data_IF_066869973125
#
_entry.id   IF_066869973125
#
_cell.length_a   1.000
_cell.length_b   1.000
_cell.length_c   1.000
_cell.angle_alpha   90.00
_cell.angle_beta   90.00
_cell.angle_gamma   90.00
#
_symmetry.space_group_name_H-M   'P 1'
#
loop_
_entity.id
_entity.type
_entity.pdbx_description
1 polymer ?
#
# COMPACT_ATOMS: atom_id res chain seq x y z
N UNK A 1 8.84 0.43 13.81
CA UNK A 1 7.77 0.53 13.90
C UNK A 1 6.29 0.24 11.95
N UNK A 2 6.98 1.37 11.08
CA UNK A 2 5.63 0.88 9.74
C UNK A 2 6.17 -0.60 9.37
N UNK A 3 7.46 -1.26 9.66
CA UNK A 3 8.16 -2.60 8.75
C UNK A 3 6.65 -3.56 9.83
N UNK A 4 6.84 -3.45 10.78
CA UNK A 4 6.65 -4.21 12.26
C UNK A 4 4.53 -4.07 12.11
N UNK A 5 4.18 -2.96 11.64
CA UNK A 5 2.53 -3.15 11.34
C UNK A 5 2.46 -3.90 9.85
N UNK A 6 3.33 -3.41 9.31
CA UNK A 6 2.80 -4.07 7.42
C UNK A 6 2.91 -5.64 7.85
N UNK A 7 3.58 -6.28 8.60
CA UNK A 7 3.40 -7.71 8.32
C UNK A 7 2.42 -8.21 9.19
N UNK A 8 0.96 -7.16 9.75
CA UNK A 8 -0.09 -7.72 10.03
C UNK A 8 -0.95 -7.24 8.65
N UNK A 9 -0.95 -6.54 8.35
CA UNK A 9 -1.33 -6.28 6.78
C UNK A 9 -1.47 -7.40 5.63
N UNK A 10 -2.71 -7.01 4.80
CA UNK A 10 -2.65 -7.88 3.64
C UNK A 10 -1.26 -8.31 2.45
N UNK A 11 -1.23 -6.67 2.45
CA UNK A 11 0.11 -6.32 1.60
C UNK A 11 1.46 -5.68 2.67
N UNK A 12 2.44 -6.22 2.38
CA UNK A 12 3.85 -5.99 2.49
C UNK A 12 4.21 -4.12 2.79
N UNK A 13 3.43 -3.73 2.14
CA UNK A 13 3.55 -2.40 1.76
C UNK A 13 2.50 -1.05 1.92
N UNK A 14 1.74 -1.57 3.15
CA UNK A 14 0.41 -0.47 3.07
C UNK A 14 0.81 0.66 4.05
N UNK A 15 1.87 0.60 4.93
CA UNK A 15 2.44 1.88 5.33
C UNK A 15 3.57 1.81 4.76
N UNK A 16 4.22 3.10 4.63
CA UNK A 16 5.44 3.42 4.30
C UNK A 16 6.44 3.25 5.31
N UNK A 17 7.75 2.45 5.00
CA UNK A 17 9.07 1.98 5.84
C UNK A 17 10.35 2.51 5.69
N UNK A 18 11.10 2.48 6.42
CA UNK A 18 12.38 2.65 6.31
C UNK A 18 13.30 2.20 5.31
N UNK A 19 12.70 0.91 4.66
CA UNK A 19 13.35 -0.03 3.95
C UNK A 19 12.75 0.34 2.41
N UNK A 20 12.05 1.19 2.41
CA UNK A 20 11.75 1.75 0.92
C UNK A 20 13.15 2.93 0.79
N UNK A 21 13.10 3.19 -0.44
CA UNK A 21 14.37 4.52 -1.03
C UNK A 21 14.12 5.49 -0.44
N UNK A 22 14.81 6.34 0.43
CA UNK A 22 14.78 7.52 1.14
C UNK A 22 13.98 7.88 2.16
N UNK A 23 13.35 6.87 2.95
CA UNK A 23 12.72 6.54 4.45
C UNK A 23 13.78 6.62 5.32
N UNK A 24 15.47 6.97 5.40
CA UNK A 24 16.29 6.45 6.44
C UNK A 24 15.70 7.31 7.59
N UNK A 25 15.36 8.27 7.65
CA UNK A 25 15.37 9.32 9.01
C UNK A 25 13.99 10.24 9.05
N UNK A 26 12.70 9.35 8.23
CA UNK A 26 11.41 10.91 8.65
C UNK A 26 10.45 10.33 7.45
N UNK A 27 9.41 11.41 7.55
CA UNK A 27 8.67 10.63 6.50
C UNK A 27 8.88 10.00 5.10
N UNK A 28 8.17 9.05 4.65
CA UNK A 28 8.62 8.39 3.65
C UNK A 28 8.84 9.60 2.70
N UNK A 29 9.39 9.88 1.51
CA UNK A 29 9.88 10.79 0.98
C UNK A 29 8.58 11.03 -0.11
N UNK A 30 7.37 9.89 -0.43
CA UNK A 30 6.39 9.48 -1.13
C UNK A 30 4.98 9.61 -0.43
N UNK A 31 5.01 10.69 0.76
CA UNK A 31 3.92 11.13 1.50
C UNK A 31 3.76 12.25 1.71
N UNK A 32 3.04 13.44 1.35
CA UNK A 32 2.69 14.69 1.52
C UNK A 32 2.39 15.07 3.07
N UNK A 33 2.34 14.14 4.09
CA UNK A 33 1.99 13.76 5.85
C UNK A 33 2.81 13.00 6.24
N UNK A 34 2.60 13.51 7.30
CA UNK A 34 3.12 12.50 8.62
C UNK A 34 2.17 11.38 9.43
N UNK A 35 0.82 11.55 8.79
CA UNK A 35 -0.04 10.53 9.35
C UNK A 35 -0.64 9.45 8.30
N UNK A 36 -0.24 8.31 8.02
CA UNK A 36 -0.88 7.29 7.19
C UNK A 36 -2.32 6.44 7.89
N UNK A 37 -3.36 6.57 7.18
CA UNK A 37 -4.48 5.79 7.73
C UNK A 37 -4.58 4.76 7.06
N UNK A 38 -5.44 3.48 7.46
CA UNK A 38 -6.17 2.61 7.29
C UNK A 38 -7.28 2.21 7.93
N UNK A 39 -8.11 0.83 7.66
CA UNK A 39 -8.95 0.37 8.01
C UNK A 39 -9.02 -0.94 8.32
N UNK A 40 -8.91 -1.56 9.34
CA UNK A 40 -8.56 -2.58 9.48
C UNK A 40 -9.81 -3.54 9.69
N UNK A 41 -9.70 -4.06 8.38
CA UNK A 41 -11.05 -4.90 7.66
C UNK A 41 -10.54 -6.00 7.17
N UNK A 42 -11.32 -6.74 6.58
CA UNK A 42 -10.71 -8.18 5.90
C UNK A 42 -9.86 -8.06 4.72
N UNK A 43 -9.60 -7.00 4.15
CA UNK A 43 -9.19 -7.06 3.17
C UNK A 43 -7.93 -6.47 3.31
N UNK A 44 -7.77 -5.59 4.34
CA UNK A 44 -6.23 -4.85 4.34
C UNK A 44 -5.63 -5.53 5.59
N UNK A 45 -6.17 -6.21 6.65
CA UNK A 45 -5.71 -7.32 7.15
C UNK A 45 -4.63 -8.43 7.27
N UNK A 46 -4.04 -9.10 7.74
CA UNK A 46 -3.18 -10.18 7.56
C UNK A 46 -4.31 -11.55 7.98
N UNK A 47 -4.02 -12.69 7.49
CA UNK A 47 -5.34 -13.54 7.50
C UNK A 47 -5.06 -13.67 9.29
N UNK A 48 -3.73 -13.78 10.19
CA UNK A 48 -3.62 -13.55 11.54
C UNK A 48 -4.48 -12.78 12.12
N UNK A 49 -3.83 -11.54 11.96
CA UNK A 49 -4.93 -10.29 12.54
C UNK A 49 -6.33 -10.39 12.64
N UNK A 50 -6.85 -10.86 11.11
CA UNK A 50 -8.34 -10.99 10.96
C UNK A 50 -8.82 -12.16 11.47
N UNK A 51 -8.49 -13.05 11.80
CA UNK A 51 -9.03 -14.62 12.20
C UNK A 51 -8.27 -13.97 13.93
N UNK A 52 -7.74 -13.37 14.40
CA UNK A 52 -7.49 -13.58 16.23
C UNK A 52 -8.11 -12.48 16.33
N UNK A 53 -7.84 -11.55 16.03
CA UNK A 53 -8.89 -10.11 16.79
C UNK A 53 -9.64 -9.11 16.05
N UNK A 54 -9.64 -9.34 14.78
CA UNK A 54 -10.98 -7.89 14.28
C UNK A 54 -11.78 -9.07 13.83
N UNK A 55 -11.91 -10.57 13.45
CA UNK A 55 -13.60 -11.08 13.21
C UNK A 55 -13.68 -11.50 14.40
N UNK A 56 -13.52 -11.82 15.70
CA UNK A 56 -14.18 -11.61 16.97
C UNK A 56 -14.63 -10.07 17.05
N UNK A 57 -14.01 -9.05 17.53
CA UNK A 57 -14.33 -7.88 17.50
C UNK A 57 -15.49 -7.47 16.55
N UNK A 58 -15.83 -7.59 14.90
CA UNK A 58 -16.92 -7.39 14.18
C UNK A 58 -18.11 -7.86 14.23
N UNK A 59 -17.91 -8.90 15.31
CA UNK A 59 -19.32 -9.93 15.21
C UNK A 59 -19.94 -9.60 16.01
N UNK A 60 -19.12 -8.67 16.82
CA UNK A 60 -20.09 -7.80 18.32
C UNK A 60 -20.35 -6.71 17.82
N UNK A 61 -19.20 -6.00 17.42
CA UNK A 61 -19.51 -4.30 16.86
C UNK A 61 -20.12 -4.21 15.82
N UNK A 62 -21.79 -3.67 15.69
CA UNK A 62 -22.59 -3.92 14.78
C UNK A 62 -22.38 -2.77 13.87
N UNK A 63 -21.90 -1.31 13.78
CA UNK A 63 -22.01 -0.16 12.89
C UNK A 63 -20.78 0.41 13.38
N UNK A 64 -19.33 -0.21 13.59
CA UNK A 64 -18.20 0.70 13.86
C UNK A 64 -16.89 0.04 13.12
N UNK A 65 -16.04 0.87 12.73
CA UNK A 65 -15.22 0.64 11.62
C UNK A 65 -13.51 1.24 12.43
N UNK A 66 -12.76 0.09 12.39
CA UNK A 66 -11.73 0.68 13.46
C UNK A 66 -10.51 1.08 12.54
N UNK A 67 -10.08 2.19 12.89
CA UNK A 67 -9.10 3.24 11.53
C UNK A 67 -7.76 2.79 12.18
N UNK A 68 -7.08 2.51 12.26
CA UNK A 68 -5.45 2.66 12.41
C UNK A 68 -4.24 3.82 11.99
N UNK A 69 -4.35 4.87 12.53
CA UNK A 69 -3.08 5.62 12.18
C UNK A 69 -1.82 5.39 12.46
N UNK A 70 -1.09 5.22 11.66
CA UNK A 70 0.55 5.50 11.49
C UNK A 70 1.19 6.52 11.12
N UNK A 71 1.36 6.98 12.62
CA UNK A 71 2.39 8.17 12.97
C UNK A 71 3.73 8.49 12.25
N UNK A 72 3.94 8.68 10.91
CA UNK A 72 5.61 8.36 10.95
C UNK A 72 6.55 9.36 11.70
N UNK A 73 7.83 8.96 11.73
CA UNK A 73 8.43 9.59 12.53
C UNK A 73 8.78 9.59 14.14
N UNK A 74 9.80 10.50 14.91
CA UNK A 74 9.44 10.26 16.53
C UNK A 74 8.21 11.31 17.26
N UNK A 75 7.44 10.24 17.87
CA UNK A 75 5.85 11.15 18.58
C UNK A 75 6.29 12.32 19.08
N UNK A 76 7.31 13.08 19.58
CA UNK A 76 7.90 13.69 20.51
C UNK A 76 8.36 15.12 19.66
N UNK A 77 9.03 14.92 18.41
CA UNK A 77 9.17 15.72 17.27
C UNK A 77 7.63 16.16 17.02
N UNK A 78 6.42 15.71 16.54
CA UNK A 78 5.49 15.57 16.45
C UNK A 78 4.39 15.74 17.46
N UNK A 79 4.32 16.68 17.84
CA UNK A 79 3.59 17.09 19.27
C UNK A 79 2.13 17.17 19.08
N UNK A 80 2.17 18.25 18.16
CA UNK A 80 1.27 18.96 17.67
C UNK A 80 0.23 17.94 17.05
N UNK A 81 0.17 17.00 16.31
CA UNK A 81 0.15 16.00 15.24
C UNK A 81 -0.44 15.22 16.18
N UNK A 82 0.28 14.27 17.44
CA UNK A 82 -0.15 13.74 18.55
C UNK A 82 -1.07 14.27 19.61
N UNK A 83 -1.65 15.80 19.90
CA UNK A 83 -2.22 16.21 20.47
C UNK A 83 -3.62 16.36 19.58
N UNK A 84 -3.55 16.43 18.14
CA UNK A 84 -4.81 16.56 17.52
C UNK A 84 -5.08 15.18 16.95
N UNK A 85 -4.96 13.94 17.33
CA UNK A 85 -5.05 12.79 17.25
C UNK A 85 -5.99 12.66 18.18
N UNK A 86 -5.50 12.80 19.48
CA UNK A 86 -5.65 12.39 20.76
C UNK A 86 -7.19 12.59 20.94
N UNK A 87 -7.94 13.76 20.17
CA UNK A 87 -8.97 14.41 20.24
C UNK A 87 -10.58 13.25 19.90
N UNK A 88 -9.65 12.00 18.92
CA UNK A 88 -10.71 11.19 18.25
C UNK A 88 -10.15 9.86 18.98
N UNK A 89 -8.63 9.52 19.05
CA UNK A 89 -8.58 8.13 19.32
C UNK A 89 -8.79 7.39 20.52
N UNK A 90 -9.19 6.13 20.56
CA UNK A 90 -9.44 5.56 21.91
C UNK A 90 -8.31 5.12 22.47
N UNK A 91 -7.26 4.52 21.95
CA UNK A 91 -5.94 4.44 22.66
C UNK A 91 -4.98 4.30 21.42
N UNK A 92 -3.63 4.92 22.18
CA UNK A 92 -2.32 4.71 21.53
C UNK A 92 -1.21 3.58 21.66
N UNK A 93 -1.10 3.30 20.82
CA UNK A 93 -0.07 2.12 20.28
C UNK A 93 1.34 2.33 20.10
N UNK A 94 2.16 2.60 21.29
CA UNK A 94 3.47 3.03 21.18
C UNK A 94 4.91 1.86 21.24
N UNK A 95 5.79 2.19 20.07
CA UNK A 95 6.99 1.32 20.20
C UNK A 95 7.95 2.33 20.27
N UNK A 96 8.66 1.92 22.11
CA UNK A 96 9.45 2.26 22.42
C UNK A 96 10.76 1.98 22.07
N UNK A 97 11.59 2.16 21.36
CA UNK A 97 12.59 2.14 20.21
C UNK A 97 13.98 2.09 21.27
N UNK A 98 15.15 1.14 20.99
CA UNK A 98 16.04 0.94 22.08
C UNK A 98 16.98 2.31 22.35
N UNK A 99 16.32 3.21 21.96
CA UNK A 99 17.80 4.68 22.20
C UNK A 99 16.64 5.40 23.13
N UNK A 100 15.52 5.43 22.69
CA UNK A 100 14.20 6.21 23.80
C UNK A 100 14.90 6.33 25.19
N UNK A 101 15.33 7.69 25.37
CA UNK A 101 15.45 8.31 26.69
C UNK A 101 14.19 8.06 27.89
N UNK A 102 14.78 7.62 29.24
CA UNK A 102 13.70 7.83 30.27
C UNK A 102 12.71 9.49 30.27
N UNK A 103 13.52 10.54 29.94
CA UNK A 103 13.10 11.70 29.95
C UNK A 103 12.37 11.99 28.69
N UNK A 104 12.57 11.32 27.64
CA UNK A 104 11.77 11.44 26.36
C UNK A 104 10.61 10.45 26.67
N UNK A 105 10.22 9.38 27.44
CA UNK A 105 9.34 8.92 27.33
C UNK A 105 8.36 9.63 28.83
N UNK A 106 9.03 10.11 29.67
CA UNK A 106 8.15 11.30 30.37
C UNK A 106 7.56 11.93 30.11
N UNK A 107 8.26 12.67 28.92
CA UNK A 107 7.48 13.82 28.05
C UNK A 107 6.18 13.58 27.17
N UNK A 108 6.86 12.01 26.95
CA UNK A 108 5.49 11.52 26.15
C UNK A 108 3.97 11.28 26.44
N UNK A 109 4.48 10.65 27.64
CA UNK A 109 2.97 10.34 28.59
C UNK A 109 2.73 11.54 29.75
N UNK A 110 3.36 12.93 29.57
CA UNK A 110 2.78 14.08 29.70
C UNK A 110 2.07 15.00 28.64
N UNK A 111 1.95 14.30 27.41
CA UNK A 111 1.30 14.79 26.33
C UNK A 111 -0.06 13.98 26.00
N UNK A 112 0.06 12.29 26.25
CA UNK A 112 -0.96 11.33 26.05
C UNK A 112 -1.53 10.99 27.04
N UNK A 113 -2.53 11.15 27.63
CA UNK A 113 -3.29 10.32 28.76
C UNK A 113 -3.14 8.96 29.11
N UNK A 114 -2.60 8.44 30.42
CA UNK A 114 -1.72 6.92 30.34
C UNK A 114 -2.81 6.15 30.14
N UNK A 115 -3.77 6.47 31.06
CA UNK A 115 -5.25 5.22 30.71
C UNK A 115 -5.72 5.32 28.98
N UNK A 116 -4.54 5.68 27.87
CA UNK A 116 -4.84 5.45 26.34
C UNK A 116 -4.11 4.68 26.02
N UNK A 117 -2.93 4.53 26.64
CA UNK A 117 -1.76 3.83 26.21
C UNK A 117 -1.46 2.47 26.45
N UNK A 118 -0.81 1.76 25.20
CA UNK A 118 -0.22 0.36 25.24
C UNK A 118 0.51 0.70 24.73
N UNK A 119 2.29 0.12 25.30
CA UNK A 119 3.85 0.39 25.08
C UNK A 119 4.38 -1.35 24.59
N UNK A 120 5.28 -1.20 23.92
CA UNK A 120 5.66 -2.05 23.33
C UNK A 120 7.30 -1.47 23.46
N UNK A 121 8.69 -2.31 23.83
CA UNK A 121 9.67 -2.26 23.43
C UNK A 121 10.60 -2.86 23.02
N UNK A 122 10.94 -2.38 21.51
CA UNK A 122 11.71 -2.84 19.97
C UNK A 122 13.14 -2.98 20.25
N UNK A 123 13.80 -4.28 20.26
CA UNK A 123 15.02 -4.70 20.55
C UNK A 123 15.49 -4.46 22.08
N UNK A 124 14.65 -4.51 23.01
CA UNK A 124 15.06 -3.97 24.41
C UNK A 124 16.40 -4.81 24.94
N UNK A 125 17.83 -4.11 25.16
CA UNK A 125 18.68 -5.03 25.67
C UNK A 125 18.59 -5.35 27.30
N UNK A 126 17.64 -4.64 28.09
CA UNK A 126 17.12 -4.66 29.52
C UNK A 126 16.42 -5.66 29.80
N UNK A 127 16.69 -6.23 30.73
CA UNK A 127 15.45 -7.21 30.83
C UNK A 127 14.68 -7.66 31.71
N UNK A 128 13.80 -6.57 30.75
CA UNK A 128 12.27 -6.56 31.00
C UNK A 128 11.36 -7.87 30.49
N UNK A 129 10.13 -8.16 30.96
CA UNK A 129 9.13 -9.13 30.74
C UNK A 129 9.34 -9.31 29.19
N UNK A 130 9.68 -10.54 28.57
CA UNK A 130 9.31 -10.73 27.71
C UNK A 130 8.31 -10.41 26.56
N UNK A 131 6.60 -10.47 27.59
CA UNK A 131 5.70 -9.96 26.76
C UNK A 131 5.63 -8.67 26.24
N UNK A 132 6.30 -7.37 26.61
CA UNK A 132 6.66 -6.29 26.26
C UNK A 132 7.33 -5.88 25.42
N UNK A 133 8.60 -7.14 25.01
CA UNK A 133 9.77 -6.93 24.09
C UNK A 133 9.40 -7.42 23.11
N UNK A 134 9.56 -6.13 21.89
CA UNK A 134 9.07 -6.84 20.09
C UNK A 134 10.64 -6.90 19.58
N UNK A 135 10.89 -8.34 18.99
CA UNK A 135 12.56 -8.58 18.86
C UNK A 135 12.19 -8.51 17.04
N UNK A 136 12.96 -7.59 16.78
CA UNK A 136 12.68 -7.39 15.10
C UNK A 136 13.11 -8.72 14.42
N UNK A 137 14.33 -8.98 14.85
CA UNK A 137 14.90 -10.04 14.34
C UNK A 137 14.38 -11.23 14.04
N UNK A 138 13.01 -11.57 15.16
CA UNK A 138 11.71 -12.67 14.45
C UNK A 138 10.53 -11.91 14.37
N UNK A 139 10.33 -11.03 13.63
CA UNK A 139 9.41 -10.66 13.16
C UNK A 139 8.54 -11.43 12.09
N UNK A 140 9.20 -12.32 11.78
CA UNK A 140 8.69 -13.79 10.56
C UNK A 140 8.13 -14.38 11.25
N UNK A 141 8.51 -14.98 12.85
CA UNK A 141 7.88 -16.08 13.44
C UNK A 141 6.48 -15.58 14.42
N UNK A 142 5.61 -16.19 14.07
CA UNK A 142 3.95 -16.26 14.52
C UNK A 142 4.01 -15.56 15.55
N UNK A 143 5.14 -16.54 16.78
CA UNK A 143 4.70 -15.79 17.99
C UNK A 143 4.89 -14.31 18.28
N UNK A 144 5.66 -13.62 17.74
CA UNK A 144 6.06 -12.46 17.52
C UNK A 144 4.66 -11.48 17.20
N UNK A 145 4.42 -11.85 16.72
CA UNK A 145 3.43 -11.69 15.20
C UNK A 145 1.84 -11.41 16.42
N UNK A 146 2.11 -12.48 16.79
CA UNK A 146 0.81 -12.46 18.14
C UNK A 146 1.04 -11.77 19.48
N UNK A 147 2.19 -11.14 19.97
CA UNK A 147 1.93 -10.44 20.64
C UNK A 147 1.74 -8.85 20.49
N UNK A 148 2.05 -8.29 19.13
CA UNK A 148 1.49 -7.58 18.70
C UNK A 148 -0.03 -6.93 18.22
N UNK A 149 -0.54 -8.49 17.52
CA UNK A 149 -1.90 -8.82 17.70
C UNK A 149 -3.04 -8.49 19.43
N UNK A 150 -2.13 -8.90 20.35
CA UNK A 150 -2.28 -9.38 21.60
C UNK A 150 -2.51 -7.69 21.70
N UNK A 151 -1.57 -6.45 21.26
CA UNK A 151 -1.61 -5.22 21.78
C UNK A 151 -2.72 -4.61 21.33
N UNK A 152 -3.16 -4.90 19.94
CA UNK A 152 -4.48 -4.25 18.83
C UNK A 152 -5.45 -5.18 20.05
N UNK A 153 -5.72 -6.44 20.27
CA UNK A 153 -7.18 -6.57 20.96
C UNK A 153 -7.14 -6.10 21.90
N UNK A 154 -6.03 -5.74 22.93
CA UNK A 154 -6.73 -4.70 24.44
C UNK A 154 -6.52 -3.53 23.97
N UNK A 155 -6.27 -2.74 22.80
CA UNK A 155 -6.59 -1.91 22.33
C UNK A 155 -7.83 -1.59 21.98
N UNK A 156 -8.60 -2.50 21.59
CA UNK A 156 -9.58 -2.73 20.70
C UNK A 156 -10.95 -2.68 22.18
N UNK A 157 -10.29 -3.12 23.17
CA UNK A 157 -11.47 -3.31 24.72
C UNK A 157 -11.62 -1.71 25.54
N UNK A 158 -10.48 -0.46 25.03
CA UNK A 158 -10.45 0.86 24.86
C UNK A 158 -11.98 0.98 24.37
N UNK A 159 -13.02 2.33 25.14
CA UNK A 159 -14.68 2.95 24.46
C UNK A 159 -14.10 3.31 23.32
N UNK A 160 -14.89 3.03 22.47
CA UNK A 160 -15.33 4.13 20.79
C UNK A 160 -15.29 5.17 21.57
N UNK A 161 -14.55 6.45 20.98
CA UNK A 161 -14.58 7.78 21.61
C UNK A 161 -15.28 8.36 20.33
N UNK A 162 -16.93 8.92 20.74
CA UNK A 162 -17.49 9.29 19.87
C UNK A 162 -17.41 10.66 19.64
N UNK A 163 -16.84 11.19 18.21
CA UNK A 163 -16.23 12.82 18.16
C UNK A 163 -17.32 13.03 17.57
N UNK A 164 -18.03 14.46 17.19
CA UNK A 164 -18.46 15.43 16.95
C UNK A 164 -16.98 16.28 15.73
N UNK A 165 -17.23 15.69 14.93
CA UNK A 165 -15.92 16.14 13.74
C UNK A 165 -16.02 17.58 13.27
N UNK A 166 -17.05 18.50 13.57
CA UNK A 166 -17.11 19.96 13.29
C UNK A 166 -16.42 20.55 14.75
N UNK A 167 -16.28 20.03 15.76
CA UNK A 167 -15.62 20.52 16.95
C UNK A 167 -14.16 20.25 16.70
N UNK A 168 -13.67 19.15 15.80
CA UNK A 168 -12.42 18.83 15.72
C UNK A 168 -11.21 19.58 15.53
N UNK A 169 -10.81 20.71 16.16
CA UNK A 169 -10.07 21.97 15.88
C UNK A 169 -8.78 21.93 15.71
N UNK A 170 -8.19 21.32 13.84
CA UNK A 170 -6.60 21.20 13.67
C UNK A 170 -5.32 22.01 13.83
N UNK A 171 -6.14 23.25 14.78
CA UNK A 171 -4.84 24.44 15.34
C UNK A 171 -4.37 25.49 14.04
N UNK A 172 -3.21 25.86 14.19
CA UNK A 172 -2.87 26.76 12.88
C UNK A 172 -1.54 26.68 12.34
N UNK A 173 -1.27 25.26 12.68
CA UNK A 173 0.31 24.88 12.33
C UNK A 173 0.14 23.21 11.27
N UNK A 174 -0.90 22.77 11.69
CA UNK A 174 -1.24 21.73 11.39
C UNK A 174 -2.18 21.91 9.43
N UNK A 175 -1.54 21.17 9.03
CA UNK A 175 -2.79 21.42 7.56
C UNK A 175 -3.14 19.79 6.87
N UNK A 176 -4.04 19.89 6.78
CA UNK A 176 -4.64 18.08 5.78
C UNK A 176 -3.68 18.10 4.37
N UNK A 177 -3.08 17.16 4.23
CA UNK A 177 -2.14 17.23 3.10
C UNK A 177 -2.76 17.10 1.99
N UNK A 178 -2.49 17.63 1.22
CA UNK A 178 -3.06 17.91 -0.18
C UNK A 178 -2.32 16.63 -0.91
N UNK A 179 -3.87 16.58 -2.24
CA UNK A 179 -3.23 15.38 -2.81
C UNK A 179 -1.89 15.24 -3.35
N UNK A 180 -1.27 14.03 -3.55
CA UNK A 180 -0.21 14.14 -4.77
C UNK A 180 -0.29 14.60 -6.00
N UNK A 181 -1.71 14.05 -6.21
CA UNK A 181 -1.97 14.44 -8.10
C UNK A 181 -0.95 16.08 -8.11
N UNK A 182 -0.78 15.80 -9.33
CA UNK A 182 0.24 16.48 -10.03
C UNK A 182 -0.52 16.42 -12.08
N UNK A 183 -0.03 17.92 -12.42
CA UNK A 183 -1.05 17.39 -14.04
C UNK A 183 0.15 17.01 -14.80
N UNK A 184 1.31 17.36 -14.32
CA UNK A 184 2.29 16.16 -15.26
C UNK A 184 2.20 14.96 -14.71
N UNK A 185 1.84 14.09 -14.00
CA UNK A 185 1.58 12.47 -13.54
C UNK A 185 0.27 12.29 -13.88
N UNK A 186 -0.91 13.30 -14.08
CA UNK A 186 -1.85 13.06 -14.25
C UNK A 186 -2.37 12.64 -16.51
N UNK A 187 -1.02 13.71 -16.92
CA UNK A 187 -1.16 13.77 -18.18
C UNK A 187 -0.19 11.91 -19.08
N UNK A 188 0.83 11.52 -18.15
CA UNK A 188 1.01 10.28 -18.19
C UNK A 188 -0.23 8.72 -17.75
N UNK A 189 -0.80 9.10 -16.52
CA UNK A 189 -2.04 8.27 -16.37
C UNK A 189 -3.23 8.30 -16.91
N UNK A 190 -3.48 9.61 -17.59
CA UNK A 190 -4.50 9.59 -18.80
C UNK A 190 -4.24 8.87 -19.99
N UNK A 191 -2.08 8.74 -20.38
CA UNK A 191 -2.18 8.39 -21.53
C UNK A 191 -2.11 7.18 -21.24
N UNK A 192 -1.57 6.37 -20.09
CA UNK A 192 -1.86 4.67 -19.68
C UNK A 192 -3.45 4.39 -19.88
N UNK A 193 -4.51 5.39 -19.19
CA UNK A 193 -5.33 4.59 -19.19
C UNK A 193 -6.00 4.20 -20.77
N UNK A 194 -5.73 5.75 -21.76
CA UNK A 194 -6.29 5.87 -22.93
C UNK A 194 -5.57 4.23 -23.76
N UNK A 195 -4.03 4.06 -23.74
CA UNK A 195 -3.27 3.18 -24.34
C UNK A 195 -3.03 1.62 -23.26
N UNK A 196 -4.32 1.61 -22.38
CA UNK A 196 -4.21 0.29 -21.49
C UNK A 196 -2.92 -0.14 -20.69
N UNK A 197 -2.82 -0.70 -19.72
CA UNK A 197 -1.33 -1.39 -19.19
C UNK A 197 -0.84 -1.70 -19.90
N UNK A 198 -1.25 -3.30 -20.83
CA UNK A 198 -0.79 -4.30 -21.69
C UNK A 198 -0.21 -3.32 -23.07
N UNK A 199 -1.07 -2.18 -23.37
CA UNK A 199 -0.37 -2.00 -24.60
C UNK A 199 0.83 -1.33 -24.26
N UNK A 200 0.91 -0.19 -23.46
CA UNK A 200 1.61 0.45 -22.74
C UNK A 200 3.45 -0.57 -22.55
N UNK A 201 2.82 -1.39 -22.15
CA UNK A 201 3.76 -2.66 -21.64
C UNK A 201 4.27 -3.11 -23.05
N UNK A 202 3.49 -3.23 -24.26
CA UNK A 202 4.08 -3.50 -25.61
C UNK A 202 4.74 -2.48 -26.52
N UNK A 203 4.21 -1.45 -25.92
CA UNK A 203 5.41 -0.21 -26.67
C UNK A 203 6.68 -0.03 -26.09
N UNK A 204 6.66 -0.39 -24.85
CA UNK A 204 7.88 -0.46 -24.13
C UNK A 204 8.76 -1.57 -24.53
N UNK A 205 8.41 -2.86 -25.08
CA UNK A 205 9.13 -3.85 -25.18
C UNK A 205 10.11 -3.89 -26.32
N UNK A 206 10.96 -2.92 -26.79
CA UNK A 206 11.71 -2.59 -27.71
C UNK A 206 13.08 -3.75 -28.18
N UNK A 207 13.27 -4.11 -26.84
CA UNK A 207 14.26 -5.14 -26.76
C UNK A 207 14.26 -6.30 -27.05
N UNK A 208 12.69 -7.14 -26.75
CA UNK A 208 11.79 -8.37 -27.42
C UNK A 208 11.76 -7.96 -28.78
N UNK A 209 11.25 -7.04 -29.21
CA UNK A 209 11.28 -6.78 -30.95
C UNK A 209 12.14 -6.77 -31.53
N UNK A 210 13.48 -6.52 -31.00
CA UNK A 210 15.37 -6.41 -31.31
C UNK A 210 16.06 -8.03 -31.59
N UNK A 211 15.08 -8.75 -30.70
CA UNK A 211 15.57 -10.33 -30.35
C UNK A 211 14.67 -10.73 -31.85
N UNK A 212 13.41 -10.80 -31.68
CA UNK A 212 12.75 -11.81 -32.54
C UNK A 212 12.90 -11.84 -33.75
N UNK A 213 13.48 -10.06 -34.38
CA UNK A 213 14.00 -9.46 -35.46
C UNK A 213 15.41 -10.16 -35.83
N UNK A 214 16.10 -10.91 -35.49
CA UNK A 214 17.70 -10.92 -35.38
C UNK A 214 17.74 -11.09 -37.29
N UNK A 215 16.69 -11.50 -38.12
CA UNK A 215 16.95 -11.73 -39.63
C UNK A 215 16.69 -10.59 -40.61
N UNK A 216 16.66 -9.06 -39.59
CA UNK A 216 16.14 -7.75 -40.10
C UNK A 216 17.22 -7.10 -39.39
N UNK A 217 18.17 -6.56 -40.53
CA UNK A 217 19.02 -4.90 -40.11
C UNK A 217 18.24 -4.16 -39.83
N UNK A 218 17.16 -3.60 -38.68
CA UNK A 218 16.31 -2.66 -38.34
C UNK A 218 17.22 -1.84 -37.24
N UNK A 219 17.88 -0.65 -37.16
CA UNK A 219 18.99 -0.77 -36.25
C UNK A 219 17.79 -0.39 -34.89
N UNK A 220 18.05 -0.38 -33.84
CA UNK A 220 17.10 0.26 -32.73
C UNK A 220 17.22 1.76 -32.55
N UNK A 221 17.57 1.77 -32.87
CA UNK A 221 17.18 3.68 -33.37
C UNK A 221 15.79 3.56 -34.67
N UNK A 222 16.06 3.45 -35.33
CA UNK A 222 14.78 2.89 -36.23
C UNK A 222 13.68 2.56 -35.70
N UNK A 223 13.23 1.75 -34.75
CA UNK A 223 12.61 1.26 -34.40
C UNK A 223 11.96 2.18 -33.45
N UNK A 224 12.73 2.85 -32.58
CA UNK A 224 12.44 3.86 -31.73
C UNK A 224 12.19 5.31 -32.67
N UNK A 225 12.75 5.70 -33.44
CA UNK A 225 12.33 6.59 -34.36
C UNK A 225 10.38 6.29 -35.03
N UNK A 226 10.09 5.28 -35.23
CA UNK A 226 8.88 4.58 -35.74
C UNK A 226 7.68 4.35 -34.89
N UNK A 227 8.17 4.48 -33.67
CA UNK A 227 7.24 4.07 -32.38
C UNK A 227 6.60 5.56 -31.57
N UNK A 228 6.01 6.62 -32.22
CA UNK A 228 5.72 7.74 -32.02
C UNK A 228 4.93 7.71 -30.52
N UNK A 229 3.79 6.48 -30.15
CA UNK A 229 3.63 6.31 -28.89
C UNK A 229 4.83 6.58 -27.81
N UNK A 230 5.81 5.44 -27.68
CA UNK A 230 6.44 5.49 -26.85
C UNK A 230 7.59 6.76 -26.86
N UNK A 231 7.32 7.57 -28.34
CA UNK A 231 8.19 9.09 -28.10
C UNK A 231 6.99 9.54 -27.34
N UNK A 232 5.88 9.89 -27.17
CA UNK A 232 5.16 10.62 -26.50
C UNK A 232 4.88 10.22 -25.07
N UNK A 233 5.02 9.12 -24.57
CA UNK A 233 5.30 8.57 -23.20
C UNK A 233 6.22 9.07 -22.33
N UNK A 234 7.63 8.79 -22.90
CA UNK A 234 8.53 9.09 -22.82
C UNK A 234 8.89 10.67 -22.28
N UNK A 235 8.27 11.73 -23.70
CA UNK A 235 8.12 12.93 -23.24
C UNK A 235 7.22 13.33 -22.30
N UNK A 236 6.23 12.67 -21.66
CA UNK A 236 5.39 12.94 -20.85
C UNK A 236 5.78 12.77 -19.29
N UNK A 237 6.97 11.32 -19.63
CA UNK A 237 7.46 10.86 -18.38
C UNK A 237 8.46 12.11 -18.35
N UNK A 238 9.18 12.34 -19.38
CA UNK A 238 10.25 13.43 -18.87
C UNK A 238 9.44 14.76 -18.38
N UNK A 239 8.61 15.46 -18.64
CA UNK A 239 7.88 16.39 -17.92
C UNK A 239 7.98 15.92 -16.76
N UNK A 240 7.49 14.77 -15.67
CA UNK A 240 7.48 14.57 -13.99
C UNK A 240 8.69 14.79 -13.68
N UNK A 241 10.03 14.08 -14.66
CA UNK A 241 11.20 14.07 -14.27
C UNK A 241 11.91 15.66 -14.35
N UNK A 242 11.34 16.55 -14.94
CA UNK A 242 11.89 17.80 -14.61
C UNK A 242 11.05 18.73 -13.78
N UNK A 243 10.47 18.20 -12.47
CA UNK A 243 9.46 18.89 -11.72
C UNK A 243 10.81 18.83 -10.64
N UNK A 244 10.07 20.06 -9.65
CA UNK A 244 11.33 20.22 -8.89
C UNK A 244 11.11 18.85 -7.69
N UNK A 245 12.28 18.78 -6.61
CA UNK A 245 12.67 17.50 -5.92
C UNK A 245 11.03 17.23 -5.11
N UNK A 246 10.88 18.07 -4.32
CA UNK A 246 9.61 17.63 -3.67
C UNK A 246 8.46 17.34 -4.41
N UNK A 247 7.58 17.82 -5.53
CA UNK A 247 6.93 18.07 -6.17
C UNK A 247 6.81 16.57 -6.88
N UNK A 248 8.22 16.28 -7.53
CA UNK A 248 8.49 15.10 -8.50
C UNK A 248 8.28 14.03 -7.41
N UNK A 249 8.33 14.21 -6.63
CA UNK A 249 8.34 12.76 -5.49
C UNK A 249 6.90 12.65 -5.18
N UNK A 250 6.29 13.06 -4.97
CA UNK A 250 4.53 13.29 -5.07
C UNK A 250 3.82 12.86 -6.36
N UNK A 251 4.83 13.24 -7.63
CA UNK A 251 3.86 13.36 -8.79
C UNK A 251 4.83 11.76 -8.81
N UNK A 252 5.44 10.61 -8.62
CA UNK A 252 5.75 9.74 -8.76
C UNK A 252 5.02 8.58 -7.84
N UNK A 253 4.79 9.18 -6.83
CA UNK A 253 3.78 8.43 -5.94
C UNK A 253 2.36 8.66 -6.41
N UNK A 254 2.08 9.34 -6.95
CA UNK A 254 0.89 9.61 -7.83
C UNK A 254 0.87 8.19 -9.07
N UNK A 255 1.65 8.83 -9.80
CA UNK A 255 2.19 7.82 -10.87
C UNK A 255 2.04 6.17 -10.66
N UNK A 256 2.74 5.63 -9.47
CA UNK A 256 2.80 4.67 -8.53
C UNK A 256 1.74 4.01 -8.13
N UNK A 257 0.55 4.79 -7.47
CA UNK A 257 -0.83 4.71 -6.99
C UNK A 257 -1.63 4.12 -7.67
N UNK A 258 -2.23 4.98 -8.80
CA UNK A 258 -2.82 5.49 -10.28
C UNK A 258 -2.52 4.09 -11.34
N UNK A 259 -1.54 3.94 -11.69
CA UNK A 259 -0.94 3.12 -12.52
C UNK A 259 -1.11 1.14 -11.97
N UNK A 260 -0.85 1.49 -10.47
CA UNK A 260 -1.06 -0.05 -9.81
C UNK A 260 -2.79 0.01 -9.70
N UNK A 261 -3.48 0.98 -9.37
CA UNK A 261 -5.09 0.78 -9.47
C UNK A 261 -5.94 0.41 -11.73
N UNK A 262 -4.75 0.89 -11.89
CA UNK A 262 -5.17 0.77 -13.71
C UNK A 262 -5.06 -0.76 -14.12
N UNK A 263 -3.44 -1.16 -13.43
CA UNK A 263 -3.00 -2.30 -13.89
C UNK A 263 -4.15 -3.55 -13.10
N UNK A 264 -4.29 -3.50 -11.91
CA UNK A 264 -5.00 -4.09 -10.73
C UNK A 264 -6.55 -4.26 -11.67
N UNK A 265 -7.41 -3.22 -11.95
CA UNK A 265 -8.69 -3.57 -12.42
C UNK A 265 -8.71 -4.19 -13.95
N UNK A 266 -7.68 -4.13 -15.03
CA UNK A 266 -7.34 -4.68 -15.96
C UNK A 266 -7.57 -6.37 -16.12
N UNK A 267 -6.08 -6.61 -15.21
CA UNK A 267 -6.02 -7.93 -14.38
C UNK A 267 -7.11 -8.64 -14.00
N UNK A 268 -7.81 -7.72 -13.16
CA UNK A 268 -9.30 -8.56 -12.50
C UNK A 268 -10.15 -8.72 -13.59
N UNK A 269 -10.78 -7.55 -14.16
CA UNK A 269 -11.31 -7.88 -15.24
C UNK A 269 -11.07 -8.92 -16.28
N UNK A 270 -9.51 -8.93 -16.73
CA UNK A 270 -8.87 -9.96 -17.35
C UNK A 270 -9.31 -11.83 -16.75
N UNK A 271 -8.79 -11.76 -15.60
CA UNK A 271 -9.44 -13.20 -15.05
C UNK A 271 -10.89 -13.24 -14.71
N UNK A 272 -11.70 -12.73 -14.70
CA UNK A 272 -12.89 -12.75 -15.03
C UNK A 272 -13.33 -13.19 -16.45
N UNK A 273 -12.99 -12.70 -17.50
CA UNK A 273 -13.20 -13.08 -19.00
C UNK A 273 -12.64 -14.85 -19.22
N UNK A 274 -11.61 -14.88 -18.26
CA UNK A 274 -10.48 -16.29 -18.54
C UNK A 274 -11.26 -17.26 -17.64
N UNK A 275 -12.00 -16.88 -16.09
CA UNK A 275 -13.04 -17.75 -16.16
C UNK A 275 -14.39 -18.21 -16.45
N UNK A 276 -14.67 -17.53 -17.39
CA UNK A 276 -15.85 -17.18 -18.35
C UNK A 276 -15.91 -18.14 -19.43
N UNK A 277 -14.32 -17.98 -19.94
CA UNK A 277 -13.92 -19.15 -21.18
C UNK A 277 -13.43 -20.28 -20.87
N UNK A 278 -13.37 -20.56 -19.86
CA UNK A 278 -12.60 -21.41 -19.01
C UNK A 278 -13.99 -22.51 -18.72
N UNK A 279 -15.21 -22.14 -18.44
CA UNK A 279 -15.95 -22.59 -17.99
C UNK A 279 -17.34 -22.90 -19.54
N UNK A 280 -17.05 -22.07 -20.35
CA UNK A 280 -17.61 -22.42 -21.79
C UNK A 280 -16.69 -23.40 -22.13
N UNK A 281 -15.51 -23.41 -22.12
CA UNK A 281 -14.53 -24.46 -22.83
C UNK A 281 -14.66 -26.21 -22.11
N UNK A 282 -14.89 -26.07 -20.77
CA UNK A 282 -15.50 -27.02 -20.12
C UNK A 282 -16.89 -28.11 -20.34
N UNK A 283 -17.55 -26.50 -20.65
CA UNK A 283 -19.11 -27.20 -21.24
C UNK A 283 -19.19 -27.53 -22.27
N UNK A 284 -18.65 -27.08 -23.43
CA UNK A 284 -18.13 -27.70 -24.66
C UNK A 284 -17.53 -29.12 -24.94
N UNK A 285 -16.31 -29.24 -24.12
CA UNK A 285 -15.44 -30.49 -23.83
C UNK A 285 -16.37 -31.69 -23.59
N UNK A 286 -17.68 -31.27 -23.02
CA UNK A 286 -18.60 -32.43 -22.30
C UNK A 286 -19.25 -32.59 -23.37
N UNK A 287 -19.80 -31.98 -24.47
CA UNK A 287 -20.84 -32.41 -25.48
C UNK A 287 -19.94 -33.48 -26.14
N UNK A 288 -20.98 -34.28 -26.86
CA UNK A 288 -20.60 -35.34 -27.86
C UNK A 288 -20.34 -35.34 -29.29
N UNK A 289 -20.48 -33.95 -29.72
CA UNK A 289 -19.79 -33.68 -30.91
C UNK A 289 -18.84 -32.45 -30.49
N UNK A 290 -18.05 -32.76 -31.11
CA UNK A 290 -16.48 -31.94 -30.28
C UNK A 290 -16.31 -30.91 -31.55
N UNK A 291 -16.42 -29.43 -31.76
CA UNK A 291 -15.96 -28.93 -32.54
C UNK A 291 -14.32 -28.63 -32.75
N UNK A 292 -14.02 -28.80 -33.12
CA UNK A 292 -12.46 -28.93 -33.03
C UNK A 292 -11.95 -27.09 -33.06
N UNK A 293 -12.79 -26.56 -34.25
CA UNK A 293 -12.30 -25.41 -34.51
C UNK A 293 -12.37 -24.59 -33.35
N UNK A 294 -14.07 -24.88 -32.93
CA UNK A 294 -14.40 -23.92 -31.88
C UNK A 294 -13.80 -24.25 -30.33
N UNK A 295 -13.07 -24.99 -30.20
CA UNK A 295 -11.90 -25.68 -28.89
C UNK A 295 -11.04 -24.66 -29.21
N UNK A 296 -10.46 -24.56 -30.45
CA UNK A 296 -8.81 -24.27 -30.68
C UNK A 296 -9.11 -22.30 -30.50
N UNK A 297 -10.30 -21.95 -30.81
CA UNK A 297 -10.78 -20.15 -30.48
C UNK A 297 -10.86 -19.89 -29.55
N UNK A 298 -11.28 -20.72 -28.29
CA UNK A 298 -11.68 -20.39 -27.30
C UNK A 298 -10.22 -20.73 -26.12
N UNK A 299 -9.71 -21.72 -26.34
CA UNK A 299 -8.32 -21.63 -26.05
C UNK A 299 -7.08 -20.61 -26.74
N UNK A 300 -7.22 -20.32 -27.87
CA UNK A 300 -6.54 -19.10 -28.03
C UNK A 300 -7.13 -17.73 -27.54
N UNK A 301 -8.46 -17.34 -27.74
CA UNK A 301 -8.71 -16.17 -26.46
C UNK A 301 -8.36 -16.17 -24.70
N UNK A 302 -8.44 -17.61 -24.78
CA UNK A 302 -7.47 -17.51 -23.21
C UNK A 302 -6.33 -17.46 -23.22
N UNK A 303 -5.31 -17.50 -24.00
CA UNK A 303 -3.74 -17.17 -23.66
C UNK A 303 -4.06 -16.02 -24.13
N UNK A 304 -4.53 -14.87 -25.00
CA UNK A 304 -4.48 -13.84 -25.01
C UNK A 304 -4.81 -12.86 -23.71
N UNK A 305 -5.97 -13.24 -22.88
CA UNK A 305 -6.57 -12.84 -21.85
C UNK A 305 -5.45 -13.32 -21.31
N UNK A 306 -4.99 -14.21 -20.98
CA UNK A 306 -4.23 -14.28 -19.80
C UNK A 306 -2.55 -13.11 -19.87
N UNK A 307 -2.57 -13.04 -21.33
CA UNK A 307 -1.41 -11.87 -21.39
C UNK A 307 -1.94 -10.57 -20.70
N UNK A 308 -2.91 -10.15 -20.45
CA UNK A 308 -3.29 -8.93 -19.68
C UNK A 308 -3.49 -9.48 -18.00
N UNK A 309 -3.07 -10.50 -17.72
CA UNK A 309 -2.98 -10.90 -16.17
C UNK A 309 -1.51 -10.94 -16.06
N UNK A 310 -0.88 -10.00 -15.05
CA UNK A 310 0.60 -9.16 -14.48
C UNK A 310 1.14 -8.42 -15.83
#
# INVERSE_FOLDING_TARGET
KSSILNRLMATEHIFSSASEPGASRGTPHALSGSVELTWLIKETCSVGLWKSVMQPYYKNATNEIVLLANLHGNAIEYFEQVEWLQQFTSCFLVFIMPNCEQEEWNQFTKIVCPEKLIYAMVDSKNGETDDLIIETQNLMKDEELQKICLMIKEALEYDSVKVNFENVTMGKTLKLAEGIDCVESQEVIDFVKKETCLGTKQMMQLQKRLINHNDSKEDGFELWNKNSQLQELIKRFGKVLHLELEIRKKAMAHLERDLYHISSEESSQARKEVMSLKDQLWRISRMTTKNSAHLQHIKGEIIKKLEKVD
#
